data_IF_532903141570
#
_entry.id   IF_532903141570
#
_cell.length_a   1.000
_cell.length_b   1.000
_cell.length_c   1.000
_cell.angle_alpha   90.00
_cell.angle_beta   90.00
_cell.angle_gamma   90.00
#
_symmetry.space_group_name_H-M   'P 1'
#
loop_
_entity.id
_entity.type
_entity.pdbx_description
1 polymer ?
#
# COMPACT_ATOMS: atom_id res chain seq x y z
N UNK A 1 2.37 63.77 -4.79
CA UNK A 1 3.10 62.96 -3.91
C UNK A 1 2.86 60.93 -4.55
N UNK A 2 3.73 60.92 -4.88
CA UNK A 2 3.35 59.65 -5.78
C UNK A 2 4.13 58.37 -4.47
N UNK A 3 3.74 57.57 -3.59
CA UNK A 3 3.75 56.34 -3.30
C UNK A 3 4.11 55.13 -3.56
N UNK A 4 5.25 54.53 -4.25
CA UNK A 4 5.80 53.16 -4.61
C UNK A 4 5.62 52.65 -3.65
N UNK A 5 5.02 51.76 -3.47
CA UNK A 5 4.73 50.22 -2.80
C UNK A 5 5.68 49.42 -3.31
N UNK A 6 6.29 48.71 -2.51
CA UNK A 6 7.89 47.83 -3.05
C UNK A 6 6.91 46.53 -1.97
N UNK A 7 7.07 45.81 -3.44
CA UNK A 7 6.62 44.42 -3.02
C UNK A 7 7.51 43.82 -3.24
N UNK A 8 8.09 43.24 -1.43
CA UNK A 8 9.32 42.75 -1.67
C UNK A 8 8.60 41.11 -1.77
N UNK A 9 9.06 40.65 -2.66
CA UNK A 9 9.19 39.24 -3.22
C UNK A 9 9.78 38.23 -2.00
N UNK A 10 9.07 37.63 -0.95
CA UNK A 10 9.56 37.03 -0.06
C UNK A 10 9.93 35.44 -0.91
N UNK A 11 11.09 35.04 -1.41
CA UNK A 11 11.49 34.14 -1.97
C UNK A 11 11.42 32.90 -1.36
N UNK A 12 10.30 31.91 -0.73
CA UNK A 12 10.47 31.06 0.57
C UNK A 12 11.63 30.31 0.07
N UNK A 13 12.50 30.22 1.03
CA UNK A 13 13.34 29.46 0.88
C UNK A 13 12.86 27.54 1.24
N UNK A 14 12.40 27.09 0.15
CA UNK A 14 12.12 25.75 0.43
C UNK A 14 13.52 25.12 0.53
N UNK A 15 13.56 24.82 1.79
CA UNK A 15 14.34 24.29 2.44
C UNK A 15 14.43 22.12 1.54
N UNK A 16 15.73 22.32 0.45
CA UNK A 16 15.96 21.14 -0.25
C UNK A 16 15.61 19.36 0.88
N UNK A 17 14.83 19.03 1.04
CA UNK A 17 14.36 17.88 1.40
C UNK A 17 15.69 17.09 1.61
N UNK A 18 16.57 16.64 2.40
CA UNK A 18 17.71 15.85 2.06
C UNK A 18 17.51 15.00 1.56
N UNK A 19 17.31 14.66 0.19
CA UNK A 19 17.33 13.42 -0.17
C UNK A 19 18.80 12.33 0.43
N UNK A 20 17.84 11.12 0.99
CA UNK A 20 19.00 9.90 1.53
C UNK A 20 19.55 9.80 0.33
N UNK A 21 20.81 9.35 0.89
CA UNK A 21 22.56 9.39 -0.06
C UNK A 21 22.41 8.02 -0.78
N UNK A 22 20.56 7.16 -0.09
CA UNK A 22 20.69 5.71 -0.39
C UNK A 22 20.20 5.26 -1.83
N UNK A 23 19.45 6.53 -2.56
CA UNK A 23 18.84 6.45 -3.86
C UNK A 23 19.71 6.27 -4.97
N UNK A 24 21.11 5.99 -5.10
CA UNK A 24 22.07 6.26 -5.37
C UNK A 24 21.74 5.69 -6.84
N UNK A 25 21.61 4.12 -7.11
CA UNK A 25 21.19 3.45 -7.96
C UNK A 25 22.30 2.01 -7.24
N UNK A 26 23.09 2.35 -6.60
CA UNK A 26 24.52 1.77 -6.30
C UNK A 26 24.12 0.99 -5.05
N UNK A 27 23.97 1.62 -4.20
CA UNK A 27 23.81 0.77 -2.69
C UNK A 27 22.47 -0.14 -2.87
N UNK A 28 22.11 -0.66 -1.95
CA UNK A 28 20.92 -1.47 -1.93
C UNK A 28 20.62 -1.16 -0.15
N UNK A 29 18.94 -0.86 -0.60
CA UNK A 29 17.95 -0.46 0.39
C UNK A 29 17.04 -1.74 0.46
N UNK A 30 16.79 -1.65 1.62
CA UNK A 30 15.15 -2.92 2.19
C UNK A 30 14.33 -2.56 1.50
N UNK A 31 13.64 -3.82 1.09
CA UNK A 31 12.54 -4.03 0.14
C UNK A 31 11.75 -4.74 0.88
N UNK A 32 10.63 -4.05 1.36
CA UNK A 32 9.60 -4.70 1.93
C UNK A 32 8.07 -4.67 0.97
N UNK A 33 6.90 -5.48 1.20
CA UNK A 33 5.63 -5.56 0.64
C UNK A 33 4.39 -5.54 1.78
N UNK A 34 3.74 -4.32 1.59
CA UNK A 34 2.10 -4.45 2.50
C UNK A 34 1.31 -4.72 1.09
N UNK A 35 0.32 -4.67 1.98
CA UNK A 35 -0.78 -5.44 1.45
C UNK A 35 -2.22 -4.56 2.13
N UNK A 36 -3.95 -4.68 1.25
CA UNK A 36 -5.15 -5.04 1.89
C UNK A 36 -5.68 -6.40 2.32
N UNK A 37 -5.46 -6.04 4.00
CA UNK A 37 -6.36 -6.88 4.47
C UNK A 37 -7.98 -7.28 4.09
N UNK A 38 -7.96 -8.20 3.41
CA UNK A 38 -9.62 -9.20 2.77
C UNK A 38 -9.79 -9.81 3.82
N UNK A 39 -10.81 -9.34 3.99
CA UNK A 39 -12.13 -10.69 5.09
C UNK A 39 -12.65 -11.62 4.13
N UNK A 40 -12.65 -12.74 4.35
CA UNK A 40 -13.28 -14.06 3.87
C UNK A 40 -11.83 -14.44 3.26
N UNK A 41 -10.91 -14.26 3.08
CA UNK A 41 -9.22 -14.62 2.09
C UNK A 41 -8.54 -15.33 3.20
N UNK A 42 -7.48 -16.18 2.70
CA UNK A 42 -6.19 -16.69 3.21
C UNK A 42 -5.62 -15.43 3.27
N UNK A 43 -4.54 -15.08 4.72
CA UNK A 43 -3.30 -14.34 5.20
C UNK A 43 -2.49 -15.37 5.95
N UNK A 44 -1.46 -14.34 6.33
CA UNK A 44 -0.43 -14.92 6.94
C UNK A 44 -0.35 -13.93 8.31
N UNK A 45 0.20 -14.48 9.37
CA UNK A 45 0.76 -14.12 10.87
C UNK A 45 2.33 -13.55 10.54
N UNK A 46 2.70 -12.42 11.48
CA UNK A 46 3.75 -12.21 11.77
C UNK A 46 5.14 -13.61 11.65
N UNK A 47 4.76 -14.87 12.26
CA UNK A 47 5.84 -15.62 11.93
C UNK A 47 5.93 -16.27 10.75
N UNK A 48 4.72 -15.45 9.70
CA UNK A 48 4.64 -16.29 8.67
C UNK A 48 3.82 -17.64 8.49
N UNK A 49 3.06 -18.01 9.14
CA UNK A 49 1.94 -18.72 9.63
C UNK A 49 0.79 -18.59 8.61
N UNK A 50 0.31 -19.63 7.81
CA UNK A 50 -1.36 -18.95 7.28
C UNK A 50 -2.15 -19.14 8.19
N UNK A 51 -2.78 -17.89 7.76
CA UNK A 51 -4.25 -17.89 8.54
C UNK A 51 -5.22 -17.25 7.99
N UNK A 52 -6.63 -18.23 8.46
CA UNK A 52 -7.72 -17.60 7.46
C UNK A 52 -8.48 -16.24 8.14
N UNK A 53 -9.19 -15.32 7.60
CA UNK A 53 -9.77 -13.96 7.98
C UNK A 53 -11.51 -14.28 7.52
N UNK A 54 -11.96 -15.86 8.13
CA UNK A 54 -13.35 -16.01 8.08
C UNK A 54 -14.03 -16.61 8.84
N UNK A 55 -13.27 -16.11 10.53
CA UNK A 55 -13.63 -17.05 11.78
C UNK A 55 -15.07 -16.36 12.45
N UNK A 56 -15.22 -16.81 13.29
CA UNK A 56 -16.12 -15.87 14.06
C UNK A 56 -16.08 -14.67 14.13
N UNK A 57 -17.57 -13.75 14.34
CA UNK A 57 -17.68 -12.46 13.98
C UNK A 57 -18.16 -12.07 15.95
N UNK A 58 -16.38 -12.11 16.22
CA UNK A 58 -16.66 -11.20 17.69
C UNK A 58 -16.09 -9.77 17.87
N UNK A 59 -15.20 -9.47 16.78
CA UNK A 59 -14.47 -8.41 17.17
C UNK A 59 -15.02 -7.20 16.84
N UNK A 60 -15.65 -5.90 17.01
CA UNK A 60 -15.93 -4.90 16.63
C UNK A 60 -14.78 -3.93 15.84
N UNK A 61 -15.47 -3.70 14.58
CA UNK A 61 -14.87 -2.43 13.63
C UNK A 61 -15.28 -1.58 14.13
N UNK A 62 -14.97 -0.11 14.88
CA UNK A 62 -15.89 1.14 15.16
C UNK A 62 -15.25 1.68 14.47
N UNK A 63 -16.27 3.14 14.05
CA UNK A 63 -15.59 4.34 13.71
C UNK A 63 -16.45 5.33 14.43
N UNK A 64 -16.12 6.59 15.01
CA UNK A 64 -16.03 7.54 15.77
C UNK A 64 -16.66 6.70 17.33
N UNK A 65 -16.07 5.86 18.05
CA UNK A 65 -16.82 4.96 18.84
C UNK A 65 -17.83 4.20 18.05
N UNK A 66 -18.47 3.76 17.17
CA UNK A 66 -19.87 3.39 16.86
C UNK A 66 -19.30 2.28 16.28
N UNK A 67 -19.72 0.63 16.22
CA UNK A 67 -19.72 -0.35 15.68
C UNK A 67 -20.33 -0.22 14.31
N UNK A 68 -19.23 -0.77 13.32
CA UNK A 68 -19.43 -0.72 11.99
C UNK A 68 -19.90 -2.06 11.38
N UNK A 69 -18.81 -2.93 12.20
CA UNK A 69 -19.02 -4.32 11.53
C UNK A 69 -18.78 -5.11 12.50
N UNK A 70 -18.84 -6.07 12.39
CA UNK A 70 -18.17 -7.53 13.10
C UNK A 70 -17.56 -8.15 12.17
N UNK A 71 -16.43 -8.87 12.92
CA UNK A 71 -15.20 -9.43 12.08
C UNK A 71 -14.66 -10.14 13.15
N UNK A 72 -14.01 -11.49 12.54
CA UNK A 72 -12.83 -12.39 13.37
C UNK A 72 -12.12 -11.53 14.20
N UNK A 73 -11.26 -12.49 15.04
CA UNK A 73 -9.98 -12.07 15.58
C UNK A 73 -8.93 -11.93 14.47
N UNK A 74 -8.78 -12.66 13.43
CA UNK A 74 -7.87 -12.18 12.47
C UNK A 74 -7.77 -11.22 11.73
N UNK A 75 -8.88 -10.93 11.35
CA UNK A 75 -9.43 -9.81 10.12
C UNK A 75 -8.85 -8.72 11.21
N UNK A 76 -9.61 -8.71 12.31
CA UNK A 76 -9.34 -7.53 12.91
C UNK A 76 -7.94 -7.04 13.04
N UNK A 77 -7.08 -8.23 13.85
CA UNK A 77 -5.92 -8.02 14.17
C UNK A 77 -4.97 -7.38 12.83
N UNK A 78 -5.45 -8.17 11.39
CA UNK A 78 -4.80 -7.61 10.00
C UNK A 78 -4.95 -6.07 9.77
N UNK A 79 -6.19 -5.86 10.04
CA UNK A 79 -7.01 -4.87 9.38
C UNK A 79 -6.50 -3.59 10.19
N UNK A 80 -5.75 -3.70 11.42
CA UNK A 80 -5.24 -2.65 12.40
C UNK A 80 -3.30 -2.62 12.05
N UNK A 81 -2.98 -4.07 11.64
CA UNK A 81 -1.99 -4.35 11.36
C UNK A 81 -1.25 -3.29 9.73
N UNK A 82 -1.92 -3.69 8.64
CA UNK A 82 -2.44 -3.22 7.39
C UNK A 82 -2.39 -1.78 7.33
N UNK A 83 -2.91 -1.65 8.12
CA UNK A 83 -3.85 -0.22 8.18
C UNK A 83 -5.47 0.20 7.20
N UNK A 84 -5.56 -0.77 6.19
CA UNK A 84 -6.43 -0.66 5.16
C UNK A 84 -6.65 -2.10 5.07
N UNK A 85 -8.50 -2.25 5.26
CA UNK A 85 -9.42 -3.29 5.37
C UNK A 85 -10.45 -3.45 4.40
N UNK A 86 -10.56 -4.25 3.45
CA UNK A 86 -11.70 -4.60 2.79
C UNK A 86 -12.58 -5.59 3.54
N UNK A 87 -13.15 -5.15 3.66
CA UNK A 87 -14.97 -6.21 4.12
C UNK A 87 -15.68 -7.12 3.31
N UNK A 88 -16.28 -7.81 3.55
CA UNK A 88 -17.16 -8.84 2.45
C UNK A 88 -18.26 -7.96 2.07
N UNK A 89 -19.10 -7.19 2.70
CA UNK A 89 -19.86 -6.09 2.22
C UNK A 89 -19.45 -5.16 1.18
N UNK A 90 -17.85 -4.94 1.08
CA UNK A 90 -17.04 -4.16 0.01
C UNK A 90 -16.56 -3.10 -0.13
N UNK A 91 -17.49 -2.88 1.75
CA UNK A 91 -16.69 -1.72 1.91
C UNK A 91 -15.11 -1.60 2.55
N UNK A 92 -14.50 -0.60 1.99
CA UNK A 92 -12.91 -0.57 2.40
C UNK A 92 -12.70 0.52 3.46
N UNK A 93 -12.11 0.04 4.72
CA UNK A 93 -11.85 0.56 5.86
C UNK A 93 -10.55 1.36 5.61
N UNK A 94 -10.25 2.26 6.47
CA UNK A 94 -8.96 2.67 7.07
C UNK A 94 -8.27 3.11 8.21
N UNK A 95 -7.76 2.62 8.91
CA UNK A 95 -7.51 2.87 10.35
C UNK A 95 -7.25 4.68 10.33
N UNK A 96 -8.07 4.86 11.22
CA UNK A 96 -7.50 6.44 11.91
C UNK A 96 -7.15 6.41 13.03
N UNK A 97 -7.07 5.09 14.05
CA UNK A 97 -6.40 5.04 15.40
C UNK A 97 -6.77 3.61 15.65
N UNK A 98 -5.51 3.02 16.15
CA UNK A 98 -5.82 1.77 16.94
C UNK A 98 -6.40 1.75 18.41
N UNK A 99 -7.22 0.65 18.73
CA UNK A 99 -6.71 -0.43 17.58
C UNK A 99 -7.85 -0.48 17.36
N UNK A 100 -9.02 0.27 17.23
CA UNK A 100 -10.57 -0.11 16.30
C UNK A 100 -11.44 0.98 16.47
N UNK A 101 -10.65 1.86 16.20
CA UNK A 101 -11.12 3.46 14.90
C UNK A 101 -10.84 3.30 13.96
N UNK A 102 -11.78 3.21 13.03
CA UNK A 102 -11.37 3.42 11.51
C UNK A 102 -12.25 4.20 11.06
N UNK A 103 -12.34 4.60 9.71
CA UNK A 103 -13.34 5.40 8.78
C UNK A 103 -13.27 4.19 7.12
N UNK A 104 -14.58 4.65 6.39
CA UNK A 104 -15.12 3.83 5.66
C UNK A 104 -14.26 4.88 4.16
N UNK A 105 -13.58 4.29 3.14
CA UNK A 105 -13.11 5.16 2.01
C UNK A 105 -14.29 5.66 1.59
N UNK A 106 -13.90 6.56 0.59
CA UNK A 106 -14.53 6.64 -0.61
C UNK A 106 -14.10 6.08 -1.69
N UNK A 107 -14.63 5.22 -2.11
CA UNK A 107 -13.77 3.98 -3.50
C UNK A 107 -13.99 4.98 -4.38
N UNK A 108 -14.91 5.83 -4.91
CA UNK A 108 -14.28 6.98 -6.09
C UNK A 108 -13.20 7.41 -6.33
N UNK A 109 -12.41 7.85 -5.05
CA UNK A 109 -11.31 8.27 -4.63
C UNK A 109 -10.18 7.32 -4.58
N UNK A 110 -10.32 6.63 -3.48
CA UNK A 110 -9.59 5.51 -2.87
C UNK A 110 -9.76 4.42 -2.85
N UNK A 111 -9.68 3.91 -4.53
CA UNK A 111 -10.30 2.43 -4.50
C UNK A 111 -9.89 1.22 -4.22
N UNK A 112 -8.30 1.59 -3.39
CA UNK A 112 -7.91 0.02 -3.50
C UNK A 112 -6.87 0.57 -1.81
N UNK A 113 -6.90 1.97 -1.11
CA UNK A 113 -6.53 2.39 0.23
C UNK A 113 -6.49 3.42 -0.13
N UNK A 114 -5.74 4.02 0.86
CA UNK A 114 -5.53 5.71 0.77
C UNK A 114 -4.03 5.79 1.93
N UNK A 115 -2.94 7.12 0.97
CA UNK A 115 -1.72 6.99 1.16
C UNK A 115 -1.67 8.08 2.56
N UNK A 116 -0.59 9.14 2.05
CA UNK A 116 -0.62 9.76 3.66
C UNK A 116 -1.66 11.04 3.74
N UNK A 117 -2.63 11.11 2.75
CA UNK A 117 -4.02 12.02 2.83
C UNK A 117 -4.84 11.36 2.26
N UNK A 118 -6.72 11.58 2.51
CA UNK A 118 -7.40 10.69 2.75
C UNK A 118 -7.58 11.20 1.16
N UNK A 119 -6.91 12.32 -0.01
CA UNK A 119 -7.37 12.34 -1.47
C UNK A 119 -6.21 11.85 -1.97
N UNK A 120 -5.51 11.18 -1.94
CA UNK A 120 -4.14 10.02 -2.08
C UNK A 120 -4.26 8.97 -2.43
N UNK A 121 -5.17 8.37 -3.42
CA UNK A 121 -4.78 6.88 -3.94
C UNK A 121 -3.90 5.92 -3.74
N UNK A 122 -3.80 5.06 -2.90
CA UNK A 122 -3.01 3.97 -3.44
C UNK A 122 -3.29 3.05 -4.61
N UNK A 123 -1.96 2.85 -5.37
CA UNK A 123 -1.93 2.54 -6.70
C UNK A 123 -1.29 1.14 -6.48
N UNK A 124 -2.30 -0.06 -6.97
CA UNK A 124 -1.30 -1.52 -7.16
C UNK A 124 -0.39 -1.46 -7.81
N UNK A 125 1.05 -1.44 -7.56
CA UNK A 125 2.34 -1.64 -8.05
C UNK A 125 2.68 -0.80 -8.37
N UNK A 126 2.67 0.49 -8.02
CA UNK A 126 3.16 1.69 -7.74
C UNK A 126 3.30 2.58 -7.07
N UNK A 127 2.67 2.43 -6.17
CA UNK A 127 2.76 3.24 -4.55
C UNK A 127 3.47 2.56 -3.99
N UNK A 128 4.41 3.02 -2.92
CA UNK A 128 5.47 2.48 -1.99
C UNK A 128 5.13 3.80 -0.88
N UNK A 129 5.22 3.26 0.84
CA UNK A 129 5.60 4.19 1.02
C UNK A 129 7.09 3.66 1.78
N UNK A 130 7.61 4.95 2.11
CA UNK A 130 8.95 5.64 2.84
C UNK A 130 9.03 6.99 3.04
N UNK A 131 10.08 7.00 4.13
CA UNK A 131 9.69 8.78 4.78
C UNK A 131 10.62 9.71 4.33
N UNK A 132 11.54 9.54 3.65
CA UNK A 132 13.00 10.31 3.18
C UNK A 132 12.53 10.49 1.60
N UNK A 133 11.86 10.37 0.79
CA UNK A 133 11.55 10.79 -0.61
C UNK A 133 10.22 12.60 -0.15
N UNK A 134 10.07 13.12 -1.17
CA UNK A 134 9.05 13.95 -0.90
C UNK A 134 7.57 13.28 -1.51
N UNK A 135 6.79 13.43 -1.39
CA UNK A 135 5.33 12.95 -1.50
C UNK A 135 5.41 13.31 -3.32
N UNK A 136 4.41 12.46 -4.19
CA UNK A 136 4.75 12.59 -5.08
C UNK A 136 5.88 12.17 -6.17
N UNK A 137 7.22 11.85 -5.85
CA UNK A 137 7.99 11.85 -6.23
C UNK A 137 8.62 10.44 -6.74
N UNK A 138 9.60 10.09 -7.77
CA UNK A 138 9.44 9.15 -8.50
C UNK A 138 10.93 8.42 -8.23
N UNK A 139 10.84 7.01 -8.23
CA UNK A 139 11.88 6.13 -8.30
C UNK A 139 12.56 4.93 -8.79
N UNK A 140 13.01 4.74 -9.62
CA UNK A 140 13.27 3.83 -10.50
C UNK A 140 14.05 2.61 -9.67
N UNK A 141 13.33 1.46 -9.42
CA UNK A 141 14.17 0.11 -8.65
C UNK A 141 13.99 -1.01 -9.75
N UNK A 142 15.43 -0.74 -10.21
CA UNK A 142 15.89 -2.24 -10.72
C UNK A 142 15.87 -3.45 -11.05
N UNK A 143 15.31 -4.19 -10.02
CA UNK A 143 14.57 -5.49 -9.81
C UNK A 143 13.40 -5.30 -10.06
N UNK A 144 12.53 -4.20 -10.27
CA UNK A 144 11.43 -4.76 -11.04
C UNK A 144 11.43 -4.29 -12.41
N UNK A 145 12.21 -3.80 -12.62
CA UNK A 145 12.23 -3.35 -14.57
C UNK A 145 12.16 -4.95 -15.49
N UNK A 146 10.88 -5.30 -16.04
CA UNK A 146 11.10 -5.86 -17.00
C UNK A 146 10.61 -7.09 -16.12
N UNK A 147 10.09 -6.87 -14.55
CA UNK A 147 9.42 -7.95 -13.93
C UNK A 147 7.81 -8.22 -14.45
N UNK A 148 7.59 -9.75 -14.51
CA UNK A 148 6.09 -9.75 -14.72
C UNK A 148 4.92 -10.09 -13.51
N UNK A 149 4.17 -9.45 -13.66
CA UNK A 149 2.87 -9.26 -12.74
C UNK A 149 2.27 -10.47 -12.81
N UNK A 150 1.59 -10.53 -11.56
CA UNK A 150 0.51 -12.09 -11.68
C UNK A 150 -0.65 -11.42 -12.64
N UNK A 151 -0.73 -10.25 -12.33
CA UNK A 151 -1.84 -10.01 -13.75
C UNK A 151 -1.20 -9.75 -14.93
N UNK A 152 -0.48 -10.40 -15.51
CA UNK A 152 -0.15 -10.95 -16.35
C UNK A 152 1.06 -9.08 -17.63
N UNK A 153 0.86 -7.83 -16.83
CA UNK A 153 1.57 -6.56 -17.15
C UNK A 153 3.30 -6.96 -16.72
N UNK A 154 3.98 -6.41 -17.45
CA UNK A 154 5.57 -6.18 -17.00
C UNK A 154 5.77 -4.84 -16.64
N UNK A 155 6.18 -4.93 -15.10
CA UNK A 155 6.77 -3.80 -14.31
C UNK A 155 7.71 -2.85 -15.29
N UNK A 156 7.84 -1.51 -15.27
CA UNK A 156 9.36 -0.77 -16.05
C UNK A 156 9.88 -0.50 -14.82
N UNK A 157 10.16 -0.50 -13.33
CA UNK A 157 10.76 -0.70 -12.52
C UNK A 157 10.45 1.24 -11.90
N UNK A 158 9.32 1.88 -12.27
CA UNK A 158 9.09 3.10 -12.02
C UNK A 158 8.36 3.22 -10.54
N UNK A 159 8.01 3.63 -9.50
CA UNK A 159 7.60 4.04 -8.29
C UNK A 159 7.26 4.86 -7.96
N UNK A 160 6.38 5.20 -7.15
CA UNK A 160 6.08 6.74 -6.70
C UNK A 160 5.48 6.80 -5.40
N UNK A 161 6.00 7.84 -4.24
CA UNK A 161 5.98 7.49 -3.24
C UNK A 161 4.55 8.61 -2.96
N UNK A 162 3.70 7.26 -2.51
CA UNK A 162 2.08 8.40 -2.22
C UNK A 162 2.17 7.77 -0.54
N UNK A 163 2.53 7.22 0.21
CA UNK A 163 2.72 6.71 1.71
C UNK A 163 3.67 7.11 2.62
N UNK A 164 3.32 6.99 3.56
CA UNK A 164 4.59 7.05 4.69
C UNK A 164 4.02 6.30 5.62
N UNK A 165 5.50 5.36 6.51
CA UNK A 165 5.48 4.57 7.14
C UNK A 165 5.19 5.09 8.47
N UNK A 166 4.73 4.60 9.11
CA UNK A 166 4.66 4.53 10.90
C UNK A 166 5.78 3.83 11.34
N UNK A 167 6.73 3.07 10.73
CA UNK A 167 7.87 2.40 11.50
C UNK A 167 8.88 2.08 10.77
N UNK A 168 9.15 2.90 9.94
CA UNK A 168 10.58 3.12 9.30
C UNK A 168 11.34 4.05 9.27
N UNK A 169 12.60 4.47 9.73
CA UNK A 169 13.35 5.58 9.83
C UNK A 169 13.42 6.12 7.85
N UNK A 170 14.81 5.72 7.61
CA UNK A 170 15.30 6.41 6.19
C UNK A 170 15.16 4.80 5.52
N UNK A 171 15.67 5.43 4.18
CA UNK A 171 16.29 3.99 3.13
C UNK A 171 15.83 2.79 3.41
N UNK A 172 14.47 2.83 3.50
CA UNK A 172 13.45 1.55 3.63
C UNK A 172 12.21 2.15 2.41
N UNK A 173 12.05 0.76 1.36
CA UNK A 173 11.32 0.86 0.49
C UNK A 173 9.40 0.07 0.78
N UNK A 174 8.79 -0.10 1.21
CA UNK A 174 7.66 -0.73 1.43
C UNK A 174 6.93 -0.13 0.00
N UNK A 175 6.57 -1.58 -0.61
CA UNK A 175 5.97 -1.72 -1.72
C UNK A 175 4.56 -2.61 -2.21
N UNK A 176 2.95 -1.53 -2.42
CA UNK A 176 2.29 -1.57 -2.29
C UNK A 176 1.56 -2.62 -3.28
N UNK A 177 1.43 -4.04 -3.06
CA UNK A 177 0.95 -5.62 -3.67
C UNK A 177 -0.23 -5.57 -3.72
N UNK A 178 -1.38 -4.84 -3.35
CA UNK A 178 -2.81 -4.93 -2.86
C UNK A 178 -2.95 -5.90 -2.26
N UNK A 179 -2.10 -7.55 -2.33
CA UNK A 179 -3.10 -8.75 -1.82
C UNK A 179 -1.72 -9.92 -1.17
N UNK A 180 -2.69 -10.69 -0.15
CA UNK A 180 -1.06 -11.61 -0.30
C UNK A 180 -1.01 -12.34 -0.89
N UNK A 181 -2.12 -12.80 -1.89
CA UNK A 181 -1.30 -13.55 -3.32
C UNK A 181 -0.58 -12.86 -3.84
N UNK A 182 -0.32 -11.77 -4.23
CA UNK A 182 1.35 -10.77 -4.67
C UNK A 182 2.35 -10.90 -3.96
N UNK A 183 2.03 -10.79 -2.35
CA UNK A 183 3.08 -11.08 -1.19
C UNK A 183 4.05 -12.17 -1.99
N UNK A 184 3.61 -13.05 -1.49
CA UNK A 184 3.63 -14.41 -1.64
C UNK A 184 4.58 -14.41 -2.97
N UNK A 185 4.42 -14.17 -4.70
CA UNK A 185 5.09 -13.72 -5.36
C UNK A 185 6.22 -13.12 -5.36
N UNK A 186 6.27 -12.03 -4.73
CA UNK A 186 6.95 -10.72 -4.60
C UNK A 186 8.03 -10.57 -3.19
N UNK A 187 7.73 -11.31 -2.02
CA UNK A 187 8.57 -11.73 -1.17
C UNK A 187 10.15 -11.98 -0.84
N UNK A 188 10.19 -12.58 -1.83
CA UNK A 188 11.33 -12.96 -2.31
C UNK A 188 13.10 -11.97 -2.75
N UNK A 189 12.54 -10.13 -2.83
CA UNK A 189 12.59 -9.03 -3.37
C UNK A 189 13.16 -8.46 -1.56
N UNK A 190 14.35 -8.41 -0.89
CA UNK A 190 14.55 -8.35 0.36
C UNK A 190 15.47 -7.15 0.42
N UNK A 191 15.90 -6.93 -0.94
CA UNK A 191 16.76 -5.83 -1.22
C UNK A 191 16.71 -5.32 -2.56
N UNK A 192 16.56 -3.66 -2.57
CA UNK A 192 16.79 -3.44 -4.17
C UNK A 192 17.38 -2.10 -4.39
N UNK A 193 18.00 -2.00 -5.60
CA UNK A 193 18.69 -0.58 -6.05
C UNK A 193 18.03 0.40 -6.74
N UNK A 194 17.76 1.76 -5.73
CA UNK A 194 16.76 2.26 -6.37
C UNK A 194 17.44 3.99 -6.67
N UNK A 195 17.05 4.71 -7.39
CA UNK A 195 17.52 5.63 -7.92
C UNK A 195 16.22 6.84 -8.40
N UNK A 196 16.33 7.78 -7.34
CA UNK A 196 15.66 9.28 -7.58
C UNK A 196 15.53 9.59 -9.51
N UNK A 197 14.41 9.21 -10.03
CA UNK A 197 14.24 9.50 -11.40
C UNK A 197 12.99 9.74 -10.93
N UNK A 198 12.79 11.03 -12.46
CA UNK A 198 11.79 11.03 -13.38
C UNK A 198 11.10 10.27 -14.23
N UNK A 199 11.03 8.62 -13.74
CA UNK A 199 10.75 7.70 -15.10
C UNK A 199 8.92 8.06 -15.31
N UNK A 200 8.47 7.20 -16.22
CA UNK A 200 7.31 7.06 -16.23
C UNK A 200 6.28 5.89 -15.86
N UNK A 201 5.12 5.94 -14.54
CA UNK A 201 4.94 5.57 -14.27
C UNK A 201 3.01 4.69 -15.73
N UNK A 202 3.65 3.63 -15.21
CA UNK A 202 2.21 2.62 -16.08
C UNK A 202 1.07 2.61 -15.12
N UNK A 203 0.44 2.53 -16.06
CA UNK A 203 -1.10 1.60 -15.58
C UNK A 203 -1.43 0.09 -15.23
N UNK A 204 -1.26 -0.74 -14.41
CA UNK A 204 -1.32 -1.97 -14.26
C UNK A 204 -2.60 -1.96 -13.62
N UNK A 205 -3.23 -1.28 -13.68
CA UNK A 205 -5.17 -1.88 -13.44
C UNK A 205 -5.37 -2.88 -14.17
N UNK A 206 -5.83 -4.29 -14.19
CA UNK A 206 -6.72 -5.14 -15.06
C UNK A 206 -7.92 -4.94 -14.41
N UNK A 207 -8.85 -5.89 -15.12
CA UNK A 207 -10.06 -6.47 -14.74
C UNK A 207 -10.02 -7.79 -13.51
N UNK A 208 -9.09 -7.87 -13.28
CA UNK A 208 -8.80 -8.93 -12.59
C UNK A 208 -8.11 -8.24 -11.04
N UNK A 209 -7.62 -6.92 -11.34
CA UNK A 209 -6.94 -6.40 -9.93
C UNK A 209 -8.67 -5.31 -9.78
N UNK A 210 -9.63 -5.28 -10.63
CA UNK A 210 -10.81 -4.57 -10.13
C UNK A 210 -11.47 -5.70 -9.66
N UNK A 211 -11.59 -6.49 -10.13
CA UNK A 211 -12.39 -7.94 -9.58
C UNK A 211 -12.11 -8.06 -7.97
N UNK A 212 -10.60 -8.22 -8.11
CA UNK A 212 -10.26 -8.71 -6.62
C UNK A 212 -10.95 -7.45 -5.15
N UNK A 213 -10.73 -6.39 -5.91
CA UNK A 213 -11.16 -4.88 -5.24
C UNK A 213 -12.58 -5.15 -4.83
N UNK A 214 -13.30 -5.97 -5.26
CA UNK A 214 -14.93 -5.99 -5.66
C UNK A 214 -15.28 -4.76 -6.64
N UNK A 215 -14.47 -3.87 -7.64
CA UNK A 215 -14.82 -3.18 -8.14
C UNK A 215 -15.61 -3.60 -9.75
N UNK A 216 -16.60 -2.92 -9.75
CA UNK A 216 -17.31 -3.29 -11.50
C UNK A 216 -18.21 -3.69 -11.36
N UNK A 217 -19.46 -4.03 -12.11
CA UNK A 217 -20.80 -3.89 -12.29
C UNK A 217 -21.51 -5.06 -11.11
N UNK A 218 -21.69 -4.66 -9.94
CA UNK A 218 -22.61 -4.30 -8.93
C UNK A 218 -23.62 -3.62 -8.55
N UNK A 219 -25.08 -3.52 -9.24
CA UNK A 219 -25.72 -2.49 -8.95
C UNK A 219 -25.08 -1.22 -8.00
N UNK A 220 -24.72 -0.04 -8.97
CA UNK A 220 -24.28 1.46 -8.54
C UNK A 220 -23.96 1.73 -9.74
N UNK A 221 -23.72 2.11 -11.03
CA UNK A 221 -23.30 2.89 -11.86
C UNK A 221 -22.15 2.77 -12.17
N UNK A 222 -21.27 3.33 -13.06
CA UNK A 222 -19.71 3.02 -13.56
C UNK A 222 -19.26 4.53 -13.08
N UNK A 223 -18.46 4.38 -12.05
CA UNK A 223 -17.50 5.26 -11.83
C UNK A 223 -16.45 5.20 -12.55
N UNK A 224 -17.03 6.65 -13.48
CA UNK A 224 -15.73 7.03 -13.94
C UNK A 224 -14.38 7.80 -13.44
N UNK A 225 -13.69 6.98 -13.80
CA UNK A 225 -11.96 7.63 -13.42
C UNK A 225 -11.86 8.95 -14.39
N UNK A 226 -12.05 9.74 -14.13
CA UNK A 226 -11.47 11.18 -14.77
C UNK A 226 -9.81 10.68 -14.93
N UNK A 227 -9.22 9.83 -15.51
CA UNK A 227 -7.85 10.16 -16.19
C UNK A 227 -7.52 11.25 -16.98
N UNK A 228 -6.91 12.75 -16.39
CA UNK A 228 -6.88 13.64 -17.43
C UNK A 228 -5.81 13.51 -18.35
N UNK A 229 -5.61 12.85 -19.12
CA UNK A 229 -4.75 12.77 -19.98
C UNK A 229 -4.97 12.83 -21.55
N UNK A 230 -5.39 14.03 -22.47
CA UNK A 230 -5.29 13.92 -23.30
C UNK A 230 -4.28 13.87 -24.27
N UNK A 231 -4.22 12.40 -25.49
CA UNK A 231 -3.49 12.79 -26.23
C UNK A 231 -4.22 11.27 -27.33
N UNK A 232 -4.66 11.83 -28.48
CA UNK A 232 -4.97 10.97 -29.51
C UNK A 232 -4.53 10.00 -30.12
N UNK A 233 -4.62 8.84 -29.94
CA UNK A 233 -4.47 7.59 -31.52
C UNK A 233 -5.86 6.74 -31.91
N UNK A 234 -5.81 7.08 -33.32
CA UNK A 234 -6.60 6.46 -33.86
C UNK A 234 -6.82 5.14 -34.69
N UNK A 235 -7.09 3.93 -34.30
CA UNK A 235 -7.52 3.25 -35.21
C UNK A 235 -8.02 1.46 -35.01
N UNK A 236 -8.89 1.17 -35.48
CA UNK A 236 -9.18 -0.39 -35.87
C UNK A 236 -9.21 -1.48 -34.83
N UNK A 237 -10.71 -2.13 -35.09
CA UNK A 237 -11.22 -3.05 -34.97
C UNK A 237 -11.09 -4.23 -35.37
N UNK A 238 -10.46 -5.40 -35.05
CA UNK A 238 -11.45 -6.45 -35.26
C UNK A 238 -12.22 -7.71 -34.30
N UNK A 239 -13.18 -8.10 -34.65
CA UNK A 239 -14.00 -9.21 -34.54
C UNK A 239 -13.63 -9.99 -33.53
N UNK A 240 -14.90 -10.02 -32.38
CA UNK A 240 -15.30 -11.50 -31.89
C UNK A 240 -14.97 -12.70 -32.58
N UNK A 241 -14.17 -13.95 -32.29
CA UNK A 241 -14.90 -15.15 -32.29
C UNK A 241 -14.89 -16.19 -30.62
N UNK A 242 -16.17 -16.70 -30.23
CA UNK A 242 -16.38 -17.37 -29.18
C UNK A 242 -15.49 -18.71 -29.12
N UNK A 243 -14.51 -19.17 -27.91
CA UNK A 243 -14.56 -20.21 -27.58
C UNK A 243 -14.73 -20.45 -25.84
N UNK A 244 -15.50 -21.45 -25.68
CA UNK A 244 -15.70 -22.20 -24.93
C UNK A 244 -14.68 -22.18 -23.15
N UNK A 245 -15.08 -21.49 -22.08
CA UNK A 245 -14.12 -22.35 -20.76
C UNK A 245 -14.68 -23.53 -20.56
N UNK A 246 -13.60 -23.90 -20.15
CA UNK A 246 -13.13 -24.96 -19.58
C UNK A 246 -12.15 -24.47 -17.81
N UNK A 247 -13.04 -24.77 -16.59
CA UNK A 247 -12.88 -24.18 -15.50
C UNK A 247 -11.44 -25.30 -15.42
N UNK A 248 -9.97 -24.81 -15.33
CA UNK A 248 -9.29 -25.63 -14.36
C UNK A 248 -9.05 -25.48 -13.40
N UNK A 249 -9.53 -25.86 -11.79
CA UNK A 249 -8.99 -26.18 -11.05
C UNK A 249 -7.75 -26.27 -10.82
N UNK A 250 -6.60 -25.84 -9.98
CA UNK A 250 -5.24 -25.83 -9.76
C UNK A 250 -4.40 -24.68 -9.38
N UNK A 251 -5.12 -23.93 -7.83
CA UNK A 251 -4.08 -23.44 -6.69
C UNK A 251 -2.94 -24.37 -6.67
N UNK A 252 -1.81 -24.48 -6.78
CA UNK A 252 -0.56 -25.64 -6.47
C UNK A 252 -0.44 -24.51 -4.51
N UNK A 253 -0.23 -26.29 -3.64
CA UNK A 253 -0.22 -25.90 -2.30
C UNK A 253 0.54 -24.77 -2.05
N UNK A 254 0.51 -23.74 -1.32
CA UNK A 254 1.27 -22.19 -1.29
C UNK A 254 2.58 -23.03 -0.27
N UNK A 255 3.85 -22.65 -0.40
CA UNK A 255 4.78 -22.57 0.22
C UNK A 255 4.97 -22.57 2.00
N UNK A 256 5.36 -23.57 2.49
CA UNK A 256 4.90 -23.46 4.27
C UNK A 256 6.32 -22.86 4.70
N UNK A 257 6.17 -21.59 6.06
CA UNK A 257 7.09 -20.67 6.59
C UNK A 257 7.65 -19.95 5.34
N UNK A 258 6.93 -18.77 5.31
CA UNK A 258 7.07 -17.35 5.11
C UNK A 258 7.30 -17.09 6.02
N UNK A 259 8.19 -16.45 6.23
CA UNK A 259 8.92 -15.61 7.42
C UNK A 259 8.66 -14.03 7.21
N UNK A 260 7.28 -12.89 7.84
CA UNK A 260 7.14 -12.02 7.39
C UNK A 260 8.00 -10.56 7.94
N UNK A 261 9.00 -10.48 6.97
CA UNK A 261 10.12 -9.64 7.48
C UNK A 261 9.82 -7.85 7.29
N UNK A 262 9.87 -7.46 8.23
CA UNK A 262 9.20 -5.66 8.84
C UNK A 262 8.21 -5.80 9.32
N UNK A 263 7.07 -6.46 9.37
CA UNK A 263 6.29 -6.68 10.42
C UNK A 263 6.58 -5.87 11.63
N UNK A 264 5.89 -4.77 12.29
CA UNK A 264 5.77 -4.20 13.48
C UNK A 264 6.11 -5.01 14.65
N UNK A 265 7.38 -4.87 15.39
CA UNK A 265 7.31 -6.14 16.41
C UNK A 265 6.75 -5.47 17.73
N UNK A 266 5.77 -6.45 18.48
CA UNK A 266 4.66 -6.12 19.66
C UNK A 266 5.76 -5.94 21.05
N UNK A 267 5.41 -5.26 21.48
CA UNK A 267 6.38 -4.63 22.72
C UNK A 267 5.47 -4.67 24.01
N UNK A 268 5.52 -4.81 24.85
CA UNK A 268 5.94 -4.76 26.41
C UNK A 268 5.97 -3.42 26.75
N UNK A 269 7.24 -3.70 26.79
CA UNK A 269 9.01 -2.43 27.00
C UNK A 269 9.65 -2.26 25.32
N UNK A 270 10.32 -1.39 25.89
CA UNK A 270 11.59 -1.16 25.24
C UNK A 270 12.63 -2.16 25.35
N UNK A 271 12.73 -3.40 25.85
CA UNK A 271 13.50 -4.30 25.57
C UNK A 271 13.45 -5.35 24.97
N UNK A 272 12.00 -4.94 24.54
CA UNK A 272 11.46 -5.76 23.41
C UNK A 272 11.81 -5.27 21.95
N UNK A 273 12.44 -4.00 21.75
CA UNK A 273 12.72 -3.57 20.52
C UNK A 273 14.00 -3.66 19.96
N UNK A 274 14.37 -4.80 19.72
CA UNK A 274 15.67 -4.79 19.17
C UNK A 274 15.84 -4.31 18.02
N UNK A 275 16.58 -2.85 18.33
CA UNK A 275 17.30 -2.50 16.63
C UNK A 275 16.41 -1.10 16.46
N UNK A 276 15.21 -0.60 17.37
CA UNK A 276 14.15 -0.23 17.12
C UNK A 276 14.55 0.97 18.84
N UNK A 277 13.76 2.52 18.77
CA UNK A 277 13.97 3.28 19.43
C UNK A 277 13.37 2.99 20.54
N UNK A 278 11.86 2.64 20.76
CA UNK A 278 11.38 2.27 21.81
C UNK A 278 10.12 1.58 21.55
N UNK A 279 9.62 1.08 22.31
CA UNK A 279 7.66 0.33 22.76
C UNK A 279 7.26 1.59 22.71
N UNK A 280 6.66 1.89 21.46
CA UNK A 280 5.18 2.93 21.66
C UNK A 280 4.25 2.69 22.98
N UNK A 281 4.18 3.69 23.58
CA UNK A 281 3.61 3.62 25.23
C UNK A 281 1.92 2.99 25.27
N UNK A 282 1.00 3.48 23.97
CA UNK A 282 0.03 3.29 23.70
C UNK A 282 -0.05 2.16 22.99
N UNK A 283 0.68 2.34 21.61
CA UNK A 283 0.04 1.12 20.65
C UNK A 283 1.10 -0.30 20.96
N UNK A 284 1.56 -0.45 22.18
CA UNK A 284 2.18 -1.62 22.24
C UNK A 284 3.31 -2.24 20.88
N UNK A 285 3.69 -1.25 20.58
CA UNK A 285 4.59 -1.98 19.56
C UNK A 285 5.54 -1.22 19.22
N UNK A 286 7.17 -1.83 18.47
CA UNK A 286 8.01 -0.90 18.44
C UNK A 286 8.19 -0.14 17.33
N UNK A 287 8.88 0.99 18.04
CA UNK A 287 8.90 2.58 17.06
C UNK A 287 10.07 2.43 16.70
N UNK A 288 10.54 3.37 15.79
CA UNK A 288 12.12 4.01 15.23
C UNK A 288 11.80 5.28 15.72
N UNK A 289 10.45 6.01 16.26
CA UNK A 289 10.42 7.75 16.46
C UNK A 289 10.65 8.06 17.58
N UNK A 290 11.83 8.68 17.65
CA UNK A 290 12.78 8.67 18.78
C UNK A 290 11.97 10.14 19.53
N UNK A 291 11.00 10.56 18.94
CA UNK A 291 10.20 11.42 19.52
C UNK A 291 8.80 11.35 19.95
N UNK A 292 8.61 9.97 19.87
CA UNK A 292 7.18 9.13 20.50
C UNK A 292 7.94 8.26 21.73
N UNK A 293 9.29 8.41 21.93
CA UNK A 293 9.86 7.71 22.93
C UNK A 293 10.26 8.17 24.27
N UNK A 294 10.12 9.69 24.00
CA UNK A 294 10.57 10.99 24.95
C UNK A 294 9.23 11.86 24.89
#
# INVERSE_FOLDING_TARGET
MKFAVAITAVAALFAPQVLAGCYDGQSTIPFTLYWVAKQGTTDVDNNGNTLHLSGDKTHPIKSKGQTIAMVDKNTFEKSVMEGTCLLEDGRLINLNSPPNDFFTLDRGITPYGVGYDTNIPLIPFVSIATNDMSHGQKVYVKELDGKKLPNGRIHNGCLRKDDDSWSFGSCHIDWFVLSYDNYVVFNTLEKVHATIQDCEILDYITPSVKLWALLGKGKGGPLSFKQSNKHNSTAANPKSTNTNTKTKKGSKPLPKNVKIKGAPQNCRNDNDCSGRSCCHPDKKMCTMDAKICF
#
